data_IF_558076723024
#
_entry.id   IF_558076723024
#
_cell.length_a   1.000
_cell.length_b   1.000
_cell.length_c   1.000
_cell.angle_alpha   90.00
_cell.angle_beta   90.00
_cell.angle_gamma   90.00
#
_symmetry.space_group_name_H-M   'P 1'
#
loop_
_entity.id
_entity.type
_entity.pdbx_description
1 polymer ?
#
# COMPACT_ATOMS: atom_id res chain seq x y z
N UNK A 1 0.88 31.01 68.94
CA UNK A 1 -0.34 30.69 68.95
C UNK A 1 -0.69 29.23 68.01
N UNK A 2 -0.89 28.30 68.56
CA UNK A 2 -0.97 27.18 68.24
C UNK A 2 -1.99 26.34 67.94
N UNK A 3 -1.79 26.19 66.78
CA UNK A 3 -3.86 25.58 66.00
C UNK A 3 -3.43 24.45 64.83
N UNK A 4 -2.88 23.47 65.45
CA UNK A 4 -3.49 22.13 64.73
C UNK A 4 -4.41 21.93 63.74
N UNK A 5 -4.09 21.56 62.21
CA UNK A 5 -5.06 20.71 61.28
C UNK A 5 -4.44 19.67 60.67
N UNK A 6 -4.97 18.27 60.92
CA UNK A 6 -4.59 17.83 59.77
C UNK A 6 -5.64 17.47 58.68
N UNK A 7 -5.38 17.26 57.42
CA UNK A 7 -6.03 16.45 56.61
C UNK A 7 -4.86 16.13 54.94
N UNK A 8 -4.37 14.55 55.30
CA UNK A 8 -3.99 13.95 54.31
C UNK A 8 -3.72 14.25 52.91
N UNK A 9 -2.41 13.39 52.75
CA UNK A 9 -2.07 13.06 51.02
C UNK A 9 -1.56 13.32 50.38
N UNK A 10 -0.93 13.33 49.61
CA UNK A 10 0.01 14.17 48.45
C UNK A 10 1.08 13.75 48.35
N UNK A 11 1.63 12.55 48.22
CA UNK A 11 2.79 12.70 47.40
C UNK A 11 2.04 11.79 45.62
N UNK A 12 2.24 12.83 45.49
CA UNK A 12 2.57 12.65 43.47
C UNK A 12 4.35 12.21 43.31
N UNK A 13 4.18 10.84 43.37
CA UNK A 13 5.47 9.80 43.07
C UNK A 13 5.14 10.02 41.23
N UNK A 14 5.99 11.51 40.93
CA UNK A 14 6.26 11.21 39.56
C UNK A 14 7.48 10.63 38.97
N UNK A 15 6.56 9.79 38.57
CA UNK A 15 6.95 8.20 37.62
C UNK A 15 7.12 9.24 35.76
N UNK A 16 8.23 9.69 36.28
CA UNK A 16 8.88 9.68 34.29
C UNK A 16 8.63 8.45 33.73
N UNK A 17 8.00 8.38 33.11
CA UNK A 17 7.34 7.25 31.56
C UNK A 17 8.42 7.76 31.20
N UNK A 18 9.73 6.66 30.69
CA UNK A 18 10.27 7.01 29.71
C UNK A 18 9.53 6.32 28.91
N UNK A 19 9.08 7.05 28.14
CA UNK A 19 8.85 6.66 26.77
C UNK A 19 10.63 6.74 26.14
N UNK A 20 11.23 6.02 25.37
CA UNK A 20 12.21 5.60 24.85
C UNK A 20 12.22 7.15 23.96
N UNK A 21 12.63 7.66 23.78
CA UNK A 21 12.90 8.86 22.85
C UNK A 21 13.00 7.96 21.56
N UNK A 22 12.47 7.73 20.13
CA UNK A 22 12.75 6.94 19.21
C UNK A 22 13.97 8.00 18.61
N UNK A 23 15.20 7.24 19.23
CA UNK A 23 16.17 8.18 18.79
C UNK A 23 16.29 7.80 17.33
N UNK A 24 16.65 8.80 16.68
CA UNK A 24 16.71 8.95 15.22
C UNK A 24 18.15 8.12 15.11
N UNK A 25 17.97 7.08 15.46
CA UNK A 25 19.16 5.85 15.02
C UNK A 25 19.72 5.92 13.64
N UNK A 26 21.13 6.70 12.95
CA UNK A 26 20.89 6.21 11.57
C UNK A 26 21.18 4.75 11.48
N UNK A 27 20.31 4.33 9.93
CA UNK A 27 20.23 3.34 10.11
C UNK A 27 21.36 2.34 10.17
N UNK A 28 21.66 1.12 10.26
CA UNK A 28 23.05 0.35 10.12
C UNK A 28 22.89 -0.19 8.58
N UNK A 29 24.02 -0.61 8.36
CA UNK A 29 23.95 -1.43 6.81
C UNK A 29 23.09 -2.59 6.98
N UNK A 30 23.17 -3.17 8.61
CA UNK A 30 22.28 -4.43 8.74
C UNK A 30 20.91 -4.29 8.43
N UNK A 31 20.15 -3.75 8.87
CA UNK A 31 19.16 -2.91 9.11
C UNK A 31 18.20 -2.60 7.98
N UNK A 32 19.23 -1.52 6.98
CA UNK A 32 18.64 -1.48 5.53
C UNK A 32 19.09 -2.83 4.40
N UNK A 33 19.92 -3.85 5.02
CA UNK A 33 19.87 -4.96 4.14
C UNK A 33 19.11 -5.85 4.52
N UNK A 34 18.29 -6.12 5.63
CA UNK A 34 17.03 -6.91 5.76
C UNK A 34 15.77 -6.02 5.31
N UNK A 35 15.75 -4.55 4.88
CA UNK A 35 14.62 -3.98 4.53
C UNK A 35 14.74 -4.31 2.81
N UNK A 36 15.99 -4.16 2.60
CA UNK A 36 16.38 -4.92 1.21
C UNK A 36 15.46 -6.25 0.93
N UNK A 37 16.11 -6.89 1.73
CA UNK A 37 15.50 -8.41 1.42
C UNK A 37 13.99 -8.72 1.87
N UNK A 38 13.18 -7.92 2.45
CA UNK A 38 12.13 -7.68 2.78
C UNK A 38 11.11 -7.25 1.75
N UNK A 39 11.55 -6.07 1.03
CA UNK A 39 11.00 -5.78 -0.12
C UNK A 39 10.96 -6.23 -1.45
N UNK A 40 11.92 -6.65 -1.52
CA UNK A 40 12.50 -7.55 -2.81
C UNK A 40 11.54 -8.90 -2.92
N UNK A 41 11.61 -9.29 -1.24
CA UNK A 41 10.92 -11.15 -1.29
C UNK A 41 9.06 -10.82 -1.35
N UNK A 42 8.55 -9.39 -1.07
CA UNK A 42 7.83 -9.43 -1.23
C UNK A 42 7.11 -8.61 -2.52
N UNK A 43 7.62 -8.65 -3.66
CA UNK A 43 7.69 -7.88 -4.51
C UNK A 43 6.70 -6.35 -4.39
N UNK A 44 7.29 -5.26 -3.76
CA UNK A 44 6.95 -4.27 -2.82
C UNK A 44 7.22 -3.14 -4.20
N UNK A 45 8.36 -3.26 -4.82
CA UNK A 45 8.54 -2.42 -5.82
C UNK A 45 7.90 -2.50 -6.80
N UNK A 46 7.18 -3.88 -7.60
CA UNK A 46 6.21 -3.56 -8.60
C UNK A 46 5.60 -2.61 -8.72
N UNK A 47 4.58 -2.15 -7.60
CA UNK A 47 4.08 -1.41 -7.52
C UNK A 47 4.18 0.15 -8.10
N UNK A 48 5.43 0.39 -8.24
CA UNK A 48 6.19 1.35 -9.01
C UNK A 48 6.23 1.60 -10.61
N UNK A 49 6.13 0.00 -10.68
CA UNK A 49 6.58 -0.29 -12.27
C UNK A 49 5.97 0.75 -13.21
N UNK A 50 5.15 1.23 -12.96
CA UNK A 50 4.29 2.17 -14.25
C UNK A 50 4.61 3.68 -14.10
N UNK A 51 5.04 4.30 -12.89
CA UNK A 51 5.45 5.69 -13.00
C UNK A 51 6.06 6.22 -14.42
N UNK A 52 7.05 5.48 -14.87
CA UNK A 52 8.09 6.31 -15.89
C UNK A 52 7.20 5.72 -17.27
N UNK A 53 6.41 4.59 -17.33
CA UNK A 53 5.37 4.51 -18.66
C UNK A 53 4.40 5.83 -18.13
N UNK A 54 3.36 5.81 -17.38
CA UNK A 54 2.71 6.94 -17.06
C UNK A 54 3.26 8.27 -17.39
N UNK A 55 4.39 9.02 -17.08
CA UNK A 55 5.07 10.26 -17.06
C UNK A 55 5.89 10.22 -18.59
N UNK A 56 5.71 9.03 -19.33
CA UNK A 56 5.99 9.09 -20.95
C UNK A 56 4.74 9.34 -21.60
N UNK A 57 3.47 8.74 -21.39
CA UNK A 57 2.01 9.40 -21.80
C UNK A 57 1.59 10.72 -21.64
N UNK A 58 1.76 10.75 -20.64
CA UNK A 58 1.43 12.21 -20.18
C UNK A 58 2.17 13.33 -20.73
N UNK A 59 3.74 12.89 -20.97
CA UNK A 59 4.63 13.79 -21.79
C UNK A 59 4.57 13.64 -22.81
N UNK A 60 3.45 12.55 -23.96
CA UNK A 60 3.18 12.85 -25.00
C UNK A 60 2.60 13.30 -25.58
N UNK A 61 1.14 12.84 -24.51
CA UNK A 61 0.10 13.99 -24.31
C UNK A 61 0.24 15.65 -24.67
N UNK A 62 1.31 16.25 -23.94
CA UNK A 62 1.58 17.71 -23.96
C UNK A 62 2.05 18.18 -25.26
N UNK A 63 3.15 17.09 -25.92
CA UNK A 63 3.46 17.89 -26.97
C UNK A 63 2.91 17.74 -28.01
N UNK A 64 1.61 16.57 -28.14
CA UNK A 64 0.86 16.49 -29.34
C UNK A 64 -0.13 17.80 -29.24
N UNK A 65 -0.56 18.00 -27.61
CA UNK A 65 -1.14 18.98 -28.16
C UNK A 65 -1.13 20.00 -28.30
N UNK A 66 0.63 20.58 -27.82
CA UNK A 66 1.05 21.76 -28.57
C UNK A 66 1.57 21.89 -29.65
N UNK A 67 1.72 20.83 -30.29
CA UNK A 67 2.05 20.68 -32.07
C UNK A 67 1.65 19.08 -32.36
N UNK A 68 0.35 19.02 -33.43
CA UNK A 68 0.22 17.39 -33.71
C UNK A 68 0.54 16.84 -34.75
N UNK A 69 2.03 17.99 -35.60
CA UNK A 69 2.72 17.25 -36.51
C UNK A 69 3.66 16.37 -35.71
N UNK A 70 4.00 16.50 -34.68
CA UNK A 70 5.17 15.57 -33.88
C UNK A 70 4.84 14.45 -33.54
N UNK A 71 3.50 13.85 -33.97
CA UNK A 71 2.97 12.43 -33.38
C UNK A 71 4.02 11.05 -34.45
N UNK A 72 3.97 11.03 -35.40
CA UNK A 72 5.33 10.36 -35.87
C UNK A 72 6.80 9.99 -35.47
N UNK A 73 7.50 11.37 -34.28
CA UNK A 73 8.74 10.88 -33.87
C UNK A 73 8.98 10.95 -32.86
N UNK A 74 7.54 11.41 -31.45
CA UNK A 74 7.42 11.51 -30.79
C UNK A 74 7.20 10.36 -29.92
N UNK A 75 6.81 9.45 -30.28
CA UNK A 75 6.87 8.09 -29.37
C UNK A 75 8.64 7.44 -29.82
N UNK A 76 8.81 7.36 -30.20
CA UNK A 76 10.46 7.40 -30.49
C UNK A 76 11.49 7.75 -29.41
N UNK A 77 11.19 9.53 -29.60
CA UNK A 77 11.87 10.16 -28.31
C UNK A 77 11.56 9.83 -27.02
N UNK A 78 10.24 9.94 -27.28
CA UNK A 78 9.35 9.68 -25.40
C UNK A 78 10.15 8.30 -25.25
N UNK A 79 9.86 7.30 -26.21
CA UNK A 79 10.83 5.83 -25.70
C UNK A 79 12.11 6.04 -25.22
N UNK A 80 12.61 6.49 -26.28
CA UNK A 80 14.32 6.79 -25.79
C UNK A 80 14.67 7.55 -24.03
N UNK A 81 13.47 8.60 -24.66
CA UNK A 81 13.68 9.35 -22.79
C UNK A 81 13.46 8.32 -21.45
N UNK A 82 12.61 7.63 -22.21
CA UNK A 82 11.67 7.38 -20.77
C UNK A 82 12.70 5.58 -20.56
N UNK A 83 13.89 5.26 -21.40
CA UNK A 83 14.23 4.44 -21.27
C UNK A 83 15.93 4.78 -20.60
N UNK A 84 16.07 5.84 -20.88
CA UNK A 84 17.29 6.93 -20.34
C UNK A 84 17.14 7.32 -18.38
N UNK A 85 15.41 7.35 -18.09
CA UNK A 85 15.14 7.18 -16.81
C UNK A 85 14.96 6.28 -16.21
N UNK A 86 14.90 5.28 -16.70
CA UNK A 86 14.84 3.67 -15.89
C UNK A 86 16.36 3.80 -14.98
N UNK A 87 17.54 4.64 -15.68
CA UNK A 87 18.68 4.93 -14.27
C UNK A 87 18.61 5.31 -13.21
N UNK A 88 17.16 6.10 -12.76
CA UNK A 88 16.54 6.16 -11.62
C UNK A 88 16.29 5.24 -10.58
N UNK A 89 16.02 3.75 -10.98
CA UNK A 89 15.36 3.11 -10.47
C UNK A 89 16.09 2.90 -8.85
N UNK A 90 17.56 2.69 -9.30
CA UNK A 90 18.32 2.32 -7.92
C UNK A 90 18.08 3.72 -6.90
N UNK A 91 17.85 4.59 -6.97
CA UNK A 91 17.35 6.04 -6.19
C UNK A 91 15.66 5.58 -5.61
N UNK A 92 15.13 5.14 -6.29
CA UNK A 92 13.47 4.76 -5.86
C UNK A 92 13.45 3.31 -5.14
N UNK A 93 14.26 2.56 -5.46
CA UNK A 93 14.62 1.60 -4.52
C UNK A 93 15.50 1.69 -3.10
N UNK A 94 15.88 2.80 -3.23
CA UNK A 94 16.84 3.11 -2.03
C UNK A 94 15.86 3.81 -1.15
N UNK A 95 15.06 5.04 -1.49
CA UNK A 95 13.98 5.33 -0.78
C UNK A 95 13.06 4.05 -0.34
N UNK A 96 12.56 3.51 -1.00
CA UNK A 96 11.50 2.65 -0.43
C UNK A 96 12.36 1.49 0.28
N UNK A 97 13.42 1.03 0.55
CA UNK A 97 13.85 0.40 1.67
C UNK A 97 14.35 1.58 2.80
N UNK A 98 15.08 2.50 2.64
CA UNK A 98 14.74 3.60 3.57
C UNK A 98 13.52 3.60 4.63
N UNK A 99 12.29 3.55 3.95
CA UNK A 99 11.01 3.93 4.18
C UNK A 99 10.73 2.53 5.16
N UNK A 100 11.03 1.47 4.34
CA UNK A 100 10.71 0.32 5.15
C UNK A 100 11.69 -0.25 6.56
N UNK A 101 12.63 0.23 6.61
CA UNK A 101 13.87 -0.15 7.87
C UNK A 101 13.58 0.78 8.88
N UNK A 102 13.21 2.47 8.34
CA UNK A 102 12.24 3.20 9.87
C UNK A 102 11.21 2.77 10.42
N UNK A 103 10.38 1.74 9.46
CA UNK A 103 9.01 1.50 10.22
C UNK A 103 9.26 0.20 10.73
N UNK A 104 9.75 -0.77 10.40
CA UNK A 104 9.79 -2.04 11.02
C UNK A 104 11.66 -2.45 11.47
N UNK A 105 11.33 -3.23 12.59
CA UNK A 105 12.48 -3.71 13.08
C UNK A 105 13.59 -4.85 12.11
N UNK A 106 14.63 -4.72 12.43
CA UNK A 106 15.81 -5.74 11.24
C UNK A 106 15.34 -6.99 11.65
N UNK A 107 14.84 -7.78 12.84
CA UNK A 107 14.15 -8.93 12.94
C UNK A 107 12.90 -9.28 12.49
N UNK A 108 12.07 -8.40 12.37
CA UNK A 108 10.32 -7.87 11.77
C UNK A 108 10.70 -8.15 10.13
N UNK A 109 11.36 -7.17 9.68
CA UNK A 109 12.05 -6.95 8.18
C UNK A 109 12.49 -8.70 7.69
N UNK A 110 13.69 -9.17 8.56
CA UNK A 110 14.20 -10.70 8.50
C UNK A 110 13.01 -12.08 8.46
N UNK A 111 11.91 -11.92 9.30
CA UNK A 111 11.01 -12.67 9.33
C UNK A 111 10.16 -12.33 8.21
N UNK A 112 9.86 -11.46 7.99
CA UNK A 112 9.01 -10.82 6.25
C UNK A 112 9.62 -11.98 4.82
N UNK A 113 10.90 -11.30 5.01
CA UNK A 113 11.66 -11.97 4.18
C UNK A 113 11.47 -13.20 4.19
N UNK A 114 12.09 -14.22 5.04
CA UNK A 114 12.19 -15.34 5.48
C UNK A 114 10.69 -16.04 4.67
N UNK A 115 9.78 -15.79 5.09
CA UNK A 115 8.11 -15.75 5.05
C UNK A 115 7.94 -15.92 3.40
N UNK A 116 8.13 -14.59 2.62
CA UNK A 116 8.14 -14.90 1.64
C UNK A 116 9.05 -15.05 0.45
N UNK A 117 10.40 -15.41 1.04
CA UNK A 117 11.35 -16.16 0.25
C UNK A 117 11.25 -17.99 -0.15
N UNK A 118 10.33 -18.36 1.31
CA UNK A 118 10.10 -20.18 1.24
C UNK A 118 8.66 -20.45 0.03
N UNK A 119 8.87 -21.69 -0.31
CA UNK A 119 8.35 -22.12 -1.20
C UNK A 119 6.68 -21.43 -1.36
N UNK A 120 5.94 -21.75 -0.24
CA UNK A 120 4.67 -21.27 -0.17
C UNK A 120 4.47 -19.28 -0.07
N UNK A 121 5.44 -18.77 0.58
CA UNK A 121 5.96 -17.11 0.37
C UNK A 121 5.00 -16.98 -1.24
N UNK A 122 6.32 -17.55 -1.61
CA UNK A 122 6.93 -16.85 -3.37
C UNK A 122 5.70 -17.11 -4.00
N UNK A 123 4.93 -18.39 -4.01
CA UNK A 123 3.79 -19.12 -4.02
C UNK A 123 2.76 -18.31 -4.24
N UNK A 124 2.75 -17.55 -2.78
CA UNK A 124 1.69 -16.33 -2.58
C UNK A 124 1.57 -15.18 -3.24
N UNK A 125 3.13 -14.66 -3.20
CA UNK A 125 3.29 -13.38 -4.34
C UNK A 125 3.03 -13.44 -5.34
N UNK A 126 3.40 -14.55 -5.97
CA UNK A 126 2.99 -14.76 -7.80
C UNK A 126 1.97 -15.01 -8.10
N UNK A 127 0.42 -15.60 -7.18
CA UNK A 127 -0.78 -16.19 -7.77
C UNK A 127 -1.54 -14.45 -6.76
N UNK A 128 -1.10 -13.68 -6.19
CA UNK A 128 -1.82 -13.01 -5.33
C UNK A 128 -2.67 -11.76 -6.31
N UNK A 129 -2.29 -11.46 -7.31
CA UNK A 129 -3.04 -10.78 -8.12
C UNK A 129 -4.24 -11.56 -9.21
N UNK A 130 -3.71 -12.72 -8.89
CA UNK A 130 -4.87 -13.90 -10.03
C UNK A 130 -6.26 -13.97 -8.83
N UNK A 131 -5.46 -14.65 -7.59
CA UNK A 131 -5.93 -14.71 -6.46
C UNK A 131 -7.64 -13.41 -5.89
N UNK A 132 -6.43 -12.19 -5.64
CA UNK A 132 -7.03 -11.05 -6.21
C UNK A 132 -8.60 -10.85 -7.16
N UNK A 133 -7.84 -10.62 -8.69
CA UNK A 133 -9.27 -10.53 -9.06
C UNK A 133 -10.34 -11.84 -9.38
N UNK A 134 -9.98 -12.75 -8.75
CA UNK A 134 -10.65 -14.15 -8.69
C UNK A 134 -11.68 -13.71 -7.97
N UNK A 135 -11.14 -13.01 -6.89
CA UNK A 135 -12.01 -12.77 -5.30
C UNK A 135 -12.56 -11.83 -6.05
N UNK A 136 -12.71 -10.91 -6.31
CA UNK A 136 -13.03 -9.58 -6.92
C UNK A 136 -14.38 -10.28 -7.76
N UNK A 137 -14.41 -10.70 -8.36
CA UNK A 137 -14.89 -12.16 -9.72
C UNK A 137 -16.40 -12.79 -8.69
N UNK A 138 -15.88 -13.42 -7.64
CA UNK A 138 -16.68 -13.93 -6.71
C UNK A 138 -18.11 -12.95 -5.74
N UNK A 139 -17.21 -12.15 -5.98
CA UNK A 139 -18.04 -11.13 -4.63
C UNK A 139 -19.01 -11.17 -5.97
N UNK A 140 -18.82 -10.22 -7.11
CA UNK A 140 -19.73 -9.53 -7.71
C UNK A 140 -20.83 -10.79 -8.48
N UNK A 141 -20.63 -12.23 -8.90
CA UNK A 141 -21.45 -13.15 -8.74
C UNK A 141 -22.71 -13.50 -7.60
N UNK A 142 -21.96 -13.30 -6.25
CA UNK A 142 -22.63 -13.07 -5.17
C UNK A 142 -24.00 -11.76 -5.14
N UNK A 143 -23.36 -10.80 -5.23
CA UNK A 143 -24.02 -9.58 -5.53
C UNK A 143 -24.95 -9.81 -6.24
N UNK A 144 -24.94 -10.57 -8.07
CA UNK A 144 -25.90 -10.60 -8.90
C UNK A 144 -26.96 -11.44 -8.39
N UNK A 145 -26.76 -12.60 -7.68
CA UNK A 145 -27.81 -13.37 -6.93
C UNK A 145 -28.10 -12.70 -5.78
N UNK A 146 -27.65 -12.18 -4.96
CA UNK A 146 -28.69 -10.93 -3.90
C UNK A 146 -29.19 -10.32 -4.66
N UNK A 147 -28.83 -9.95 -5.12
CA UNK A 147 -29.73 -8.36 -6.32
C UNK A 147 -31.10 -9.01 -6.64
N UNK A 148 -31.10 -10.10 -7.44
CA UNK A 148 -31.99 -10.64 -7.86
C UNK A 148 -33.04 -11.56 -6.84
N UNK A 149 -32.44 -11.77 -5.49
CA UNK A 149 -33.65 -12.14 -4.24
C UNK A 149 -34.02 -11.09 -4.04
N UNK A 150 -33.46 -9.74 -3.58
CA UNK A 150 -33.91 -8.74 -2.92
C UNK A 150 -34.92 -8.17 -3.94
N UNK A 151 -34.62 -8.02 -5.31
CA UNK A 151 -36.15 -7.59 -6.42
C UNK A 151 -37.17 -8.72 -5.99
N UNK A 152 -37.03 -10.10 -5.52
CA UNK A 152 -38.45 -10.69 -5.33
C UNK A 152 -38.60 -10.42 -4.08
N UNK A 153 -37.77 -10.57 -3.13
CA UNK A 153 -38.39 -10.15 -1.88
C UNK A 153 -39.45 -8.69 -1.80
N UNK A 154 -38.90 -7.42 -2.36
CA UNK A 154 -38.74 -6.16 -1.95
C UNK A 154 -40.76 -6.33 -3.04
N UNK A 155 -40.49 -7.32 -4.07
CA UNK A 155 -41.97 -7.23 -4.92
C UNK A 155 -43.14 -8.15 -3.92
N UNK A 156 -42.81 -9.06 -3.15
CA UNK A 156 -43.79 -9.56 -2.52
C UNK A 156 -44.00 -8.67 -1.14
N UNK A 157 -43.25 -7.90 -0.37
CA UNK A 157 -43.50 -6.66 0.47
C UNK A 157 -44.68 -5.67 -0.24
N UNK A 158 -43.84 -5.48 -1.10
CA UNK A 158 -44.86 -4.66 -1.84
C UNK A 158 -46.31 -5.17 -2.29
N UNK A 159 -46.65 -6.33 -3.08
CA UNK A 159 -47.90 -7.27 -3.45
C UNK A 159 -48.71 -7.53 -1.93
N UNK A 160 -48.04 -7.59 -0.85
CA UNK A 160 -48.60 -7.65 0.83
C UNK A 160 -48.79 -6.75 1.19
N UNK A 161 -48.60 -5.59 0.83
CA UNK A 161 -48.83 -3.99 1.22
C UNK A 161 -50.33 -3.03 0.29
N UNK A 162 -50.49 -4.09 -0.70
CA UNK A 162 -51.41 -3.64 -2.07
C UNK A 162 -50.85 -2.21 -2.47
N UNK A 163 -49.41 -2.15 -2.51
CA UNK A 163 -48.63 -0.89 -3.48
C UNK A 163 -48.64 -1.64 -4.95
N UNK A 164 -48.57 -2.85 -5.21
CA UNK A 164 -48.69 -3.14 -6.75
C UNK A 164 -49.59 -4.57 -6.96
N UNK A 165 -49.85 -4.79 -8.36
CA UNK A 165 -50.56 -6.11 -8.49
C UNK A 165 -49.59 -7.17 -8.43
N UNK A 166 -50.28 -8.66 -7.98
CA UNK A 166 -49.48 -9.51 -8.37
C UNK A 166 -48.99 -9.73 -9.77
#
# INVERSE_FOLDING_TARGET
>A
MNLKALFSAGVVVAGLAFAPAVMAQDLTESHLAAARRAVLATDALSAFDAIIPELAERTTGIFIQADPSLTGVLDEVVTEVALKMTDERPELNKMVFEVWARRLSEEELTEIANFYESPTGKKLTQLSPEISALSIGAARQWQDKLSQEMVVQVRGELEKRGLIKP
#
